data_IF_491047314358
#
_entry.id   IF_491047314358
#
_cell.length_a   1.000
_cell.length_b   1.000
_cell.length_c   1.000
_cell.angle_alpha   90.00
_cell.angle_beta   90.00
_cell.angle_gamma   90.00
#
_symmetry.space_group_name_H-M   'P 1'
#
loop_
_entity.id
_entity.type
_entity.pdbx_description
1 polymer ?
#
# COMPACT_ATOMS: atom_id res chain seq x y z
N UNK A 1 4.06 -14.05 -13.21
CA UNK A 1 4.01 -13.39 -14.53
C UNK A 1 2.98 -14.06 -15.78
N UNK A 2 3.00 -15.45 -15.64
CA UNK A 2 2.00 -16.45 -16.54
C UNK A 2 0.68 -15.90 -16.17
N UNK A 3 0.07 -15.66 -14.44
CA UNK A 3 -1.37 -15.29 -14.17
C UNK A 3 -1.39 -13.48 -14.50
N UNK A 4 -0.58 -12.67 -14.89
CA UNK A 4 -0.84 -11.32 -15.31
C UNK A 4 -0.70 -11.34 -16.58
N UNK A 5 -1.44 -12.32 -17.82
CA UNK A 5 -1.98 -12.20 -19.01
C UNK A 5 -1.57 -10.96 -19.84
N UNK A 6 -2.19 -10.11 -20.02
CA UNK A 6 -1.66 -9.30 -20.75
C UNK A 6 -0.84 -7.81 -19.98
N UNK A 7 -0.97 -7.71 -18.73
CA UNK A 7 -0.05 -6.79 -17.99
C UNK A 7 1.33 -7.77 -17.40
N UNK A 8 1.70 -8.83 -18.40
CA UNK A 8 2.72 -9.53 -18.15
C UNK A 8 3.95 -8.39 -18.43
N UNK A 9 3.70 -7.57 -19.22
CA UNK A 9 5.09 -6.66 -20.04
C UNK A 9 5.01 -5.63 -19.04
N UNK A 10 4.72 -5.30 -18.60
CA UNK A 10 4.94 -4.36 -17.46
C UNK A 10 5.61 -4.84 -15.98
N UNK A 11 5.46 -5.72 -15.64
CA UNK A 11 6.20 -6.68 -14.56
C UNK A 11 7.34 -7.07 -15.03
N UNK A 12 7.70 -7.57 -16.71
CA UNK A 12 9.07 -7.88 -17.05
C UNK A 12 10.01 -6.19 -17.12
N UNK A 13 9.49 -5.18 -17.50
CA UNK A 13 9.61 -3.77 -17.70
C UNK A 13 10.30 -4.04 -15.85
N UNK A 14 9.62 -4.24 -14.86
CA UNK A 14 10.07 -3.72 -13.87
C UNK A 14 11.41 -4.61 -13.24
N UNK A 15 11.59 -6.20 -13.91
CA UNK A 15 12.27 -6.85 -13.16
C UNK A 15 13.58 -6.44 -13.93
N UNK A 16 13.31 -6.74 -15.35
CA UNK A 16 14.78 -5.84 -16.69
C UNK A 16 15.22 -4.24 -15.86
N UNK A 17 14.28 -3.80 -15.27
CA UNK A 17 14.91 -2.23 -14.67
C UNK A 17 15.59 -2.50 -13.41
N UNK A 18 15.47 -3.51 -12.64
CA UNK A 18 16.33 -3.93 -11.47
C UNK A 18 17.36 -5.00 -11.41
N UNK A 19 17.16 -5.44 -12.84
CA UNK A 19 18.22 -6.66 -12.92
C UNK A 19 19.59 -6.07 -12.71
N UNK A 20 20.13 -5.15 -13.68
CA UNK A 20 21.06 -4.21 -13.30
C UNK A 20 21.73 -3.62 -12.03
N UNK A 21 20.72 -3.04 -11.13
CA UNK A 21 20.60 -2.13 -9.98
C UNK A 21 21.92 -2.39 -9.41
N UNK A 22 22.80 -1.61 -8.94
CA UNK A 22 24.04 -1.69 -8.04
C UNK A 22 23.58 -1.95 -6.73
N UNK A 23 21.94 -1.85 -6.20
CA UNK A 23 21.67 -2.26 -5.50
C UNK A 23 21.02 -3.80 -5.25
N UNK A 24 21.69 -4.65 -4.94
CA UNK A 24 20.70 -5.89 -5.34
C UNK A 24 19.21 -6.37 -4.21
N UNK A 25 19.31 -5.28 -3.25
CA UNK A 25 18.24 -5.49 -2.79
C UNK A 25 16.54 -5.03 -3.84
N UNK A 26 17.11 -4.05 -4.69
CA UNK A 26 16.01 -3.71 -5.42
C UNK A 26 15.33 -5.04 -5.85
N UNK A 27 16.22 -5.81 -7.04
CA UNK A 27 15.84 -6.86 -7.76
C UNK A 27 15.06 -7.61 -6.66
N UNK A 28 15.38 -8.40 -5.68
CA UNK A 28 14.90 -9.16 -5.08
C UNK A 28 13.74 -8.56 -4.12
N UNK A 29 12.85 -7.02 -3.95
CA UNK A 29 11.82 -6.77 -3.92
C UNK A 29 11.03 -6.41 -5.47
N UNK A 30 11.46 -6.57 -6.68
CA UNK A 30 11.15 -6.36 -7.49
C UNK A 30 10.28 -8.05 -7.70
N UNK A 31 11.19 -8.77 -7.36
CA UNK A 31 10.70 -10.42 -7.82
C UNK A 31 9.75 -10.77 -6.37
N UNK A 32 10.33 -9.98 -5.47
CA UNK A 32 9.11 -10.37 -3.81
C UNK A 32 7.60 -10.08 -4.04
N UNK A 33 7.76 -8.93 -4.47
CA UNK A 33 6.43 -7.97 -5.22
C UNK A 33 5.18 -8.44 -6.02
N UNK A 34 6.34 -9.27 -7.12
CA UNK A 34 5.61 -9.94 -8.14
C UNK A 34 4.97 -11.68 -7.78
N UNK A 35 5.74 -11.86 -7.05
CA UNK A 35 5.61 -13.48 -6.60
C UNK A 35 4.42 -13.72 -5.53
N UNK A 36 4.09 -11.88 -4.92
CA UNK A 36 3.21 -12.09 -3.75
C UNK A 36 1.71 -11.00 -4.46
N UNK A 37 2.12 -10.69 -5.58
CA UNK A 37 0.82 -9.81 -6.23
C UNK A 37 -0.73 -10.61 -6.40
N UNK A 38 -0.69 -12.06 -7.07
CA UNK A 38 -1.73 -12.59 -7.34
C UNK A 38 -2.98 -12.38 -6.21
N UNK A 39 -2.60 -11.88 -4.84
CA UNK A 39 -3.58 -12.19 -3.66
C UNK A 39 -4.03 -10.09 -3.71
N UNK A 40 -3.02 -9.42 -4.15
CA UNK A 40 -3.63 -7.83 -4.30
C UNK A 40 -4.51 -7.67 -5.05
N UNK A 41 -5.45 -6.45 -4.55
CA UNK A 41 -6.40 -6.40 -5.31
C UNK A 41 -7.14 -4.87 -4.34
N UNK A 42 -7.44 -4.12 -5.33
CA UNK A 42 -8.14 -3.30 -4.80
C UNK A 42 -9.82 -3.55 -4.47
N UNK A 43 -10.69 -2.98 -3.51
CA UNK A 43 -12.65 -2.92 -4.31
C UNK A 43 -12.53 -1.62 -4.23
N UNK A 44 -13.76 -1.67 -5.42
CA UNK A 44 -14.35 -0.53 -5.88
C UNK A 44 -15.75 -1.09 -5.76
N UNK A 45 -16.48 0.62 -5.33
CA UNK A 45 -17.88 0.80 -5.46
C UNK A 45 -18.54 1.57 -4.83
N UNK A 46 -19.92 1.44 -4.82
CA UNK A 46 -20.90 3.07 -3.70
C UNK A 46 -20.90 2.60 -2.48
N UNK A 47 -20.08 0.87 -2.25
CA UNK A 47 -19.81 0.62 -0.65
C UNK A 47 -18.34 1.26 0.09
N UNK A 48 -17.71 1.16 -0.64
CA UNK A 48 -16.71 1.97 -0.39
C UNK A 48 -16.48 3.03 -0.21
N UNK A 49 -16.99 3.64 -1.16
CA UNK A 49 -17.40 5.20 -0.45
C UNK A 49 -18.12 5.64 0.51
N UNK A 50 -19.08 5.00 0.54
CA UNK A 50 -19.89 5.12 1.96
C UNK A 50 -19.01 4.60 3.25
N UNK A 51 -18.25 3.56 2.78
CA UNK A 51 -16.98 2.71 4.57
C UNK A 51 -16.36 4.28 4.56
N UNK A 52 -15.77 4.61 3.37
CA UNK A 52 -14.86 5.82 3.60
C UNK A 52 -15.57 7.08 4.02
N UNK A 53 -16.56 7.68 3.24
CA UNK A 53 -17.72 8.42 4.41
C UNK A 53 -17.72 8.51 5.43
N UNK A 54 -18.18 7.08 5.99
CA UNK A 54 -18.11 7.13 7.47
C UNK A 54 -16.76 7.43 8.07
N UNK A 55 -15.93 6.80 8.08
CA UNK A 55 -14.57 6.63 8.16
C UNK A 55 -13.75 8.41 8.98
N UNK A 56 -14.12 8.77 7.53
CA UNK A 56 -14.05 10.44 7.73
C UNK A 56 -15.03 11.35 8.72
N UNK A 57 -16.07 10.91 8.31
CA UNK A 57 -17.43 11.68 9.44
C UNK A 57 -16.98 11.39 10.72
N UNK A 58 -16.25 9.79 11.17
CA UNK A 58 -16.22 9.61 12.30
C UNK A 58 -15.08 9.57 12.94
N UNK A 59 -14.19 9.83 12.11
CA UNK A 59 -12.68 9.75 12.85
C UNK A 59 -12.45 10.02 14.48
N UNK A 60 -13.17 11.35 14.87
CA UNK A 60 -12.88 11.91 16.16
C UNK A 60 -14.36 11.56 17.14
N UNK A 61 -15.06 10.13 17.02
CA UNK A 61 -15.83 9.97 17.68
C UNK A 61 -15.70 8.43 18.25
N UNK A 62 -15.83 8.44 19.61
CA UNK A 62 -15.71 7.16 20.20
C UNK A 62 -16.44 5.86 18.91
N UNK A 63 -15.89 4.68 19.50
CA UNK A 63 -15.98 3.86 18.69
C UNK A 63 -17.47 3.23 19.06
N UNK A 64 -18.33 3.27 19.72
CA UNK A 64 -19.96 3.00 19.96
C UNK A 64 -20.60 4.37 18.85
N UNK A 65 -20.44 5.19 18.97
CA UNK A 65 -21.25 6.06 17.68
C UNK A 65 -20.89 5.77 16.38
N UNK A 66 -19.03 5.45 16.51
CA UNK A 66 -18.94 5.05 14.81
C UNK A 66 -19.50 3.89 14.55
N UNK A 67 -19.61 2.33 15.43
CA UNK A 67 -20.59 1.32 15.11
C UNK A 67 -22.07 1.45 14.70
N UNK A 68 -22.68 2.31 15.60
CA UNK A 68 -23.92 2.80 15.22
C UNK A 68 -23.71 3.20 13.92
N UNK A 69 -23.51 4.45 13.50
CA UNK A 69 -23.04 4.90 12.50
C UNK A 69 -22.83 4.41 10.91
N UNK A 70 -21.98 3.14 10.97
CA UNK A 70 -21.76 2.10 10.27
C UNK A 70 -23.20 1.21 10.24
N UNK A 71 -23.68 0.79 11.09
CA UNK A 71 -25.26 -0.18 11.17
C UNK A 71 -26.08 0.53 10.38
N UNK A 72 -26.63 2.11 10.99
CA UNK A 72 -27.23 2.83 10.28
C UNK A 72 -27.14 3.10 8.99
N UNK A 73 -25.73 3.13 8.21
CA UNK A 73 -25.57 3.47 7.03
C UNK A 73 -25.52 2.20 5.73
N UNK A 74 -25.04 1.45 6.43
CA UNK A 74 -25.22 -0.08 5.78
C UNK A 74 -26.05 -0.60 5.70
N UNK A 75 -27.24 0.09 6.17
CA UNK A 75 -28.80 -0.55 6.07
C UNK A 75 -29.47 -0.74 4.51
N UNK A 76 -29.83 -2.03 4.40
CA UNK A 76 -29.98 -1.93 2.94
C UNK A 76 -29.58 -1.89 1.48
N UNK A 77 -27.57 -2.01 2.20
CA UNK A 77 -26.48 -2.41 1.19
C UNK A 77 -26.37 -3.73 1.09
N UNK A 78 -26.25 -4.24 -0.58
CA UNK A 78 -26.19 -5.44 -0.68
C UNK A 78 -24.74 -5.76 -0.55
N UNK A 79 -24.13 -7.14 -0.47
CA UNK A 79 -22.58 -7.44 -0.76
C UNK A 79 -22.44 -7.02 -1.40
N UNK A 80 -23.42 -7.18 -3.16
CA UNK A 80 -22.91 -7.98 -4.41
C UNK A 80 -22.33 -6.22 -5.24
N UNK A 81 -21.92 -5.01 -4.60
CA UNK A 81 -21.75 -3.82 -4.95
C UNK A 81 -20.20 -3.74 -4.89
N UNK A 82 -19.50 -5.01 -4.43
CA UNK A 82 -18.08 -5.02 -4.70
C UNK A 82 -17.43 -5.30 -6.27
N UNK A 83 -16.91 -4.22 -7.02
CA UNK A 83 -15.82 -4.80 -7.78
C UNK A 83 -14.51 -5.17 -7.45
N UNK A 84 -13.92 -6.09 -7.44
CA UNK A 84 -12.34 -6.61 -7.31
C UNK A 84 -10.97 -5.86 -8.19
N UNK A 85 -10.62 -4.97 -8.59
CA UNK A 85 -9.14 -4.99 -9.62
C UNK A 85 -8.10 -5.37 -8.71
N UNK A 86 -7.81 -6.86 -9.15
CA UNK A 86 -6.57 -7.39 -9.15
C UNK A 86 -5.29 -6.57 -9.65
N UNK A 87 -4.42 -6.14 -8.65
CA UNK A 87 -2.87 -5.60 -8.89
C UNK A 87 -2.65 -6.14 -10.16
N UNK A 88 -1.87 -7.44 -10.19
CA UNK A 88 -1.51 -8.15 -11.19
C UNK A 88 -1.72 -8.17 -12.72
N UNK A 89 -3.68 -7.66 -12.70
CA UNK A 89 -3.54 -7.11 -14.10
C UNK A 89 -3.70 -5.59 -14.51
N UNK A 90 -3.08 -5.08 -13.49
CA UNK A 90 -3.78 -3.11 -13.64
C UNK A 90 -2.19 -2.74 -13.75
N UNK A 91 -1.77 -3.37 -12.35
CA UNK A 91 -0.43 -2.44 -12.21
C UNK A 91 0.65 -1.87 -12.57
N UNK A 92 1.23 -0.56 -13.16
CA UNK A 92 2.29 -0.17 -14.05
C UNK A 92 3.39 -0.15 -13.36
N UNK A 93 4.57 -0.17 -14.16
CA UNK A 93 5.94 -0.45 -14.40
C UNK A 93 6.78 1.06 -13.69
N UNK A 94 6.02 2.25 -13.81
CA UNK A 94 6.27 2.84 -13.28
C UNK A 94 5.98 3.40 -11.77
N UNK A 95 4.42 2.91 -11.55
CA UNK A 95 4.10 2.55 -10.01
C UNK A 95 5.38 1.89 -9.63
N UNK A 96 5.23 0.76 -9.78
CA UNK A 96 5.77 -0.13 -8.97
C UNK A 96 7.27 -0.21 -8.95
N UNK A 97 8.29 0.25 -9.78
CA UNK A 97 9.81 1.24 -9.61
C UNK A 97 9.50 1.96 -8.57
N UNK A 98 8.80 3.30 -9.01
CA UNK A 98 8.58 3.96 -7.60
C UNK A 98 8.32 3.46 -6.45
N UNK A 99 7.87 2.64 -6.33
CA UNK A 99 6.83 1.86 -4.52
C UNK A 99 8.64 1.35 -4.30
N UNK A 100 9.39 0.69 -5.24
CA UNK A 100 10.70 0.07 -5.00
C UNK A 100 11.60 0.74 -4.85
N UNK A 101 12.07 1.67 -4.92
CA UNK A 101 12.86 2.83 -4.89
C UNK A 101 12.68 3.47 -3.65
N UNK A 102 11.36 4.44 -3.30
CA UNK A 102 11.19 4.94 -1.96
C UNK A 102 11.22 3.78 -0.50
N UNK A 103 10.64 2.14 -0.88
CA UNK A 103 11.01 1.56 -0.21
C UNK A 103 12.51 0.79 0.61
N UNK A 104 13.40 0.93 -0.48
CA UNK A 104 14.47 0.83 -0.92
C UNK A 104 15.68 2.30 0.18
N UNK A 105 15.34 3.35 -0.38
CA UNK A 105 15.40 4.71 -0.43
C UNK A 105 15.18 4.98 1.51
N UNK A 106 14.03 4.76 1.83
CA UNK A 106 13.65 4.97 3.28
C UNK A 106 14.33 3.83 3.98
N UNK A 107 14.90 2.29 3.72
CA UNK A 107 15.32 1.52 4.44
C UNK A 107 16.91 1.63 4.51
N UNK A 108 17.31 2.21 3.36
CA UNK A 108 19.02 2.54 3.71
C UNK A 108 19.00 3.42 4.43
N UNK A 109 18.16 4.53 4.45
CA UNK A 109 18.05 5.92 5.39
C UNK A 109 18.04 5.93 6.62
N UNK A 110 17.15 4.47 7.12
CA UNK A 110 17.29 4.71 8.47
C UNK A 110 18.37 4.55 9.69
N UNK A 111 18.10 4.58 10.52
CA UNK A 111 19.46 4.10 11.63
C UNK A 111 19.02 2.79 12.40
N UNK A 112 17.89 2.26 12.15
CA UNK A 112 18.10 0.95 12.45
C UNK A 112 17.60 -0.26 11.64
N UNK A 113 17.74 0.19 10.36
CA UNK A 113 17.63 -1.00 9.57
C UNK A 113 18.77 -2.16 9.64
N UNK A 114 20.09 -1.53 10.41
CA UNK A 114 21.18 -2.76 10.68
C UNK A 114 20.73 -3.46 11.83
N UNK A 115 19.76 -3.09 12.74
CA UNK A 115 19.47 -3.94 13.76
C UNK A 115 18.38 -5.01 13.40
N UNK A 116 18.11 -4.92 11.99
CA UNK A 116 16.86 -5.86 11.66
C UNK A 116 17.58 -6.98 10.15
N UNK A 117 16.78 -8.01 10.13
CA UNK A 117 17.00 -8.54 8.45
C UNK A 117 16.25 -8.15 7.54
N UNK A 118 16.45 -8.71 6.41
CA UNK A 118 15.91 -8.22 5.39
C UNK A 118 14.55 -9.14 5.30
N UNK A 119 13.98 -9.55 6.26
CA UNK A 119 12.72 -10.43 5.91
C UNK A 119 11.67 -9.20 6.84
N UNK A 120 12.38 -8.04 7.62
CA UNK A 120 11.55 -7.09 7.95
C UNK A 120 11.14 -6.05 6.86
N UNK A 121 12.35 -5.51 6.52
CA UNK A 121 12.08 -4.99 4.94
C UNK A 121 11.16 -5.34 3.61
N UNK A 122 10.72 -6.77 3.37
CA UNK A 122 10.19 -7.26 3.02
C UNK A 122 8.27 -7.27 3.15
N UNK A 123 8.61 -7.48 4.38
CA UNK A 123 7.33 -7.82 5.19
C UNK A 123 6.38 -6.37 5.81
N UNK A 124 7.46 -5.12 5.93
CA UNK A 124 6.88 -3.75 6.89
C UNK A 124 7.16 -2.92 5.96
N UNK A 125 8.47 -2.80 5.54
CA UNK A 125 8.62 -1.63 4.73
C UNK A 125 8.68 -2.08 2.87
N UNK A 126 8.48 -2.51 2.39
CA UNK A 126 8.54 -2.58 0.71
C UNK A 126 7.31 -3.00 0.50
N UNK A 127 5.84 -3.33 1.14
CA UNK A 127 4.46 -3.79 0.08
C UNK A 127 3.75 -2.03 0.43
N UNK A 128 3.69 -1.82 -0.93
CA UNK A 128 3.21 -0.95 -1.56
C UNK A 128 1.63 -0.70 -1.36
N UNK A 129 1.17 -1.79 -0.65
CA UNK A 129 -0.35 -2.07 -0.45
C UNK A 129 -0.94 -2.55 1.21
N UNK A 130 -1.46 -2.02 1.78
CA UNK A 130 -1.89 -2.75 2.97
C UNK A 130 -3.18 -3.78 3.42
N UNK A 131 -4.23 -3.29 2.09
CA UNK A 131 -5.19 -3.82 2.28
C UNK A 131 -5.95 -4.14 0.96
N UNK A 132 -7.02 -3.87 0.59
CA UNK A 132 -7.95 -3.94 -0.38
C UNK A 132 -8.39 -2.14 -1.16
N UNK A 133 -8.03 -1.02 -0.19
CA UNK A 133 -7.97 0.19 -0.85
C UNK A 133 -6.97 0.56 -2.06
N UNK A 134 -7.72 1.59 -2.65
CA UNK A 134 -6.56 2.43 -3.81
C UNK A 134 -5.80 2.46 -3.34
N UNK A 135 -4.68 1.83 -5.03
CA UNK A 135 -3.22 2.67 -5.20
C UNK A 135 -2.92 3.78 -5.28
N UNK A 136 -2.39 4.50 -3.97
CA UNK A 136 -2.05 5.93 -3.91
C UNK A 136 -0.51 5.63 -3.66
N UNK A 137 0.30 7.08 -3.63
CA UNK A 137 1.85 7.17 -3.78
C UNK A 137 1.69 7.88 -2.13
N UNK A 138 0.96 7.26 -1.13
CA UNK A 138 1.25 7.44 0.31
C UNK A 138 2.78 7.24 0.85
N UNK A 139 3.53 6.52 0.62
CA UNK A 139 4.90 6.52 1.07
C UNK A 139 5.81 8.13 0.29
N UNK A 140 5.10 8.86 -0.75
CA UNK A 140 5.89 9.96 -1.02
C UNK A 140 5.38 11.17 0.35
N UNK A 141 3.60 10.88 0.28
CA UNK A 141 3.07 11.70 0.74
C UNK A 141 4.01 11.54 2.50
N UNK A 142 4.28 10.45 3.17
CA UNK A 142 4.85 10.25 4.39
C UNK A 142 5.88 10.88 4.54
N UNK A 143 7.12 10.53 3.49
CA UNK A 143 7.82 10.91 3.30
C UNK A 143 8.04 12.67 3.39
N UNK A 144 7.27 13.44 2.89
CA UNK A 144 7.38 14.76 2.57
C UNK A 144 6.71 15.24 3.75
N UNK A 145 5.82 14.76 4.52
CA UNK A 145 5.08 15.33 5.45
C UNK A 145 5.18 15.12 6.90
N UNK A 146 6.16 13.94 6.88
CA UNK A 146 6.58 13.51 8.44
C UNK A 146 8.37 13.20 7.84
N UNK A 147 9.26 13.80 7.63
CA UNK A 147 10.74 13.41 7.18
C UNK A 147 11.63 13.12 8.98
N UNK A 148 10.75 13.23 9.60
CA UNK A 148 11.57 12.16 11.32
C UNK A 148 11.17 11.22 11.03
N UNK A 149 9.77 11.08 11.35
CA UNK A 149 9.15 9.64 11.47
C UNK A 149 9.99 8.24 11.04
N UNK A 150 10.06 8.69 9.51
CA UNK A 150 11.52 7.26 8.93
C UNK A 150 12.03 7.29 9.98
N UNK A 151 13.12 7.79 10.63
CA UNK A 151 14.05 7.74 10.92
C UNK A 151 14.32 7.52 12.31
N UNK A 152 12.93 7.50 13.11
CA UNK A 152 12.90 7.45 14.42
C UNK A 152 11.90 6.58 15.23
N UNK A 153 10.65 5.95 13.95
CA UNK A 153 9.39 5.20 14.81
C UNK A 153 9.38 4.01 14.11
N UNK A 154 9.29 2.72 14.53
CA UNK A 154 9.02 1.33 13.66
C UNK A 154 7.19 1.95 13.99
N UNK A 155 6.74 3.34 13.40
CA UNK A 155 5.27 2.98 13.45
C UNK A 155 4.38 1.71 12.60
N UNK A 156 3.16 1.21 12.98
CA UNK A 156 2.84 0.13 12.22
C UNK A 156 2.45 1.04 10.78
N UNK A 157 2.89 0.37 9.92
CA UNK A 157 2.32 1.23 8.27
C UNK A 157 1.22 1.46 8.18
N UNK A 158 0.07 0.42 8.87
CA UNK A 158 -1.05 1.12 8.86
C UNK A 158 -1.92 2.33 9.51
N UNK A 159 -1.24 2.66 10.50
CA UNK A 159 -1.14 4.46 11.20
C UNK A 159 -0.40 5.25 10.65
N UNK A 160 0.45 5.01 9.66
CA UNK A 160 0.81 5.84 8.49
C UNK A 160 0.38 6.19 7.41
N UNK A 161 -0.48 5.06 7.02
CA UNK A 161 -1.47 5.20 5.65
C UNK A 161 -2.48 6.08 5.59
N UNK A 162 -3.33 5.41 6.77
CA UNK A 162 -4.55 5.93 7.63
C UNK A 162 -4.31 7.60 7.81
N UNK A 163 -3.33 7.85 8.80
CA UNK A 163 -2.87 9.49 8.88
C UNK A 163 -2.94 10.24 7.67
N UNK A 164 -1.95 9.28 6.48
CA UNK A 164 -1.72 10.07 5.34
C UNK A 164 -2.85 10.59 4.82
N UNK A 165 -3.68 9.36 4.45
CA UNK A 165 -5.04 9.67 3.38
C UNK A 165 -6.08 10.40 4.12
N UNK A 166 -6.13 10.41 5.51
CA UNK A 166 -7.07 10.98 6.23
C UNK A 166 -6.88 12.50 7.08
N UNK A 167 -5.44 12.66 7.25
CA UNK A 167 -5.17 14.20 8.02
C UNK A 167 -4.79 15.17 7.06
N UNK A 168 -6.05 15.37 5.69
CA UNK A 168 -5.82 16.55 5.00
C UNK A 168 -7.34 17.57 5.54
N UNK A 169 -7.32 17.67 6.40
CA UNK A 169 -8.37 18.43 7.83
C UNK A 169 -7.49 19.92 8.41
#
# INVERSE_FOLDING_TARGET
>A
IAIARDNSSELKVVLKHFESDPNPLKYKAAKFLIENMPSQFQIEGNTVDIIDSIYVRTGNVSLNVRTKYFEDSMQGILPDNFDATYDISTIKAEYLIKAIDNACDAWSSSTWHEDFDESIFFEYVLPYRLSHEPRTDWHATINEEYPLLSQNVVMSRRGLQFEAEHDKT
#
